data_IF_727121051458
#
_entry.id   IF_727121051458
#
_cell.length_a   1.000
_cell.length_b   1.000
_cell.length_c   1.000
_cell.angle_alpha   90.00
_cell.angle_beta   90.00
_cell.angle_gamma   90.00
#
_symmetry.space_group_name_H-M   'P 1'
#
loop_
_entity.id
_entity.type
_entity.pdbx_description
1 polymer ?
#
# COMPACT_ATOMS: atom_id res chain seq x y z
N UNK A 1 44.57 6.55 18.71
CA UNK A 1 43.56 6.55 19.08
C UNK A 1 42.72 7.33 18.70
N UNK A 2 43.19 8.52 17.84
CA UNK A 2 42.24 9.75 17.11
C UNK A 2 41.81 9.39 16.10
N UNK A 3 42.15 8.47 15.26
CA UNK A 3 41.53 7.54 13.73
C UNK A 3 40.55 6.94 13.99
N UNK A 4 40.48 6.37 15.45
CA UNK A 4 39.15 5.60 15.23
C UNK A 4 38.04 6.07 15.87
N UNK A 5 37.91 7.33 16.69
CA UNK A 5 37.01 8.00 17.42
C UNK A 5 36.48 9.07 16.08
N UNK A 6 37.46 9.30 15.34
CA UNK A 6 36.83 10.25 14.21
C UNK A 6 36.20 9.27 13.46
N UNK A 7 35.93 8.30 13.38
CA UNK A 7 35.66 7.30 12.27
C UNK A 7 34.31 7.34 12.88
N UNK A 8 34.31 6.70 14.17
CA UNK A 8 32.52 6.57 14.82
C UNK A 8 32.05 7.82 14.54
N UNK A 9 32.88 8.79 14.70
CA UNK A 9 31.77 10.50 14.56
C UNK A 9 31.36 10.42 13.16
N UNK A 10 31.87 10.37 12.04
CA UNK A 10 31.54 10.12 10.43
C UNK A 10 30.46 9.12 10.86
N UNK A 11 30.40 7.79 10.95
CA UNK A 11 29.17 6.57 11.11
C UNK A 11 28.14 7.53 11.72
N UNK A 12 28.58 7.76 12.70
CA UNK A 12 26.90 8.14 13.23
C UNK A 12 26.44 9.82 12.66
N UNK A 13 27.29 10.61 12.04
CA UNK A 13 26.99 11.47 10.89
C UNK A 13 25.94 10.89 10.02
N UNK A 14 26.26 9.81 8.85
CA UNK A 14 25.97 9.20 8.25
C UNK A 14 24.67 8.31 8.75
N UNK A 15 24.39 7.71 9.94
CA UNK A 15 23.20 7.02 10.29
C UNK A 15 22.21 8.03 10.86
N UNK A 16 22.65 9.36 11.01
CA UNK A 16 21.25 10.76 11.43
C UNK A 16 20.87 10.73 10.28
N UNK A 17 22.19 11.12 8.53
CA UNK A 17 21.51 11.44 7.56
C UNK A 17 20.82 10.24 7.22
N UNK A 18 21.27 9.12 7.28
CA UNK A 18 20.29 7.75 6.91
C UNK A 18 18.72 8.12 7.38
N UNK A 19 18.71 8.46 9.01
CA UNK A 19 17.25 8.35 9.45
C UNK A 19 16.85 9.62 9.57
N UNK A 20 17.23 10.43 9.19
CA UNK A 20 16.33 11.66 8.57
C UNK A 20 16.02 11.59 6.92
N UNK A 21 16.36 10.61 5.95
CA UNK A 21 15.90 10.64 5.12
C UNK A 21 14.75 9.49 4.69
N UNK A 22 15.12 8.62 6.16
CA UNK A 22 13.65 7.86 6.16
C UNK A 22 12.57 8.49 6.70
N UNK A 23 12.90 9.29 7.74
CA UNK A 23 11.87 10.24 8.57
C UNK A 23 10.81 11.14 7.13
N UNK A 24 11.68 11.50 6.75
CA UNK A 24 10.92 12.66 5.31
C UNK A 24 10.18 11.65 4.64
N UNK A 25 10.69 10.09 3.70
CA UNK A 25 9.91 9.77 3.19
C UNK A 25 8.52 8.95 4.00
N UNK A 26 8.62 8.72 5.39
CA UNK A 26 7.37 7.91 5.74
C UNK A 26 6.41 9.02 6.03
N UNK A 27 6.97 10.20 6.53
CA UNK A 27 6.24 11.33 6.53
C UNK A 27 5.27 11.22 4.97
N UNK A 28 5.82 11.53 3.92
CA UNK A 28 5.62 11.72 2.44
C UNK A 28 4.48 10.71 2.15
N UNK A 29 4.76 9.17 2.55
CA UNK A 29 3.94 8.15 2.41
C UNK A 29 2.91 8.33 3.13
N UNK A 30 2.85 8.90 4.89
CA UNK A 30 1.61 9.35 5.57
C UNK A 30 1.02 10.05 4.69
N UNK A 31 1.15 11.37 4.15
CA UNK A 31 0.53 12.08 3.89
C UNK A 31 -0.11 11.59 2.62
N UNK A 32 0.73 10.91 1.88
CA UNK A 32 -0.19 10.53 0.50
C UNK A 32 -1.09 9.41 0.86
N UNK A 33 -1.04 8.64 1.76
CA UNK A 33 -1.75 7.61 2.29
C UNK A 33 -3.24 8.18 2.37
N UNK A 34 -2.60 9.57 3.66
CA UNK A 34 -4.25 10.35 4.03
C UNK A 34 -5.24 10.79 2.66
N UNK A 35 -4.11 11.57 1.91
CA UNK A 35 -4.67 11.89 1.15
C UNK A 35 -5.77 11.14 0.01
N UNK A 36 -4.96 10.05 -0.20
CA UNK A 36 -5.88 8.91 -1.03
C UNK A 36 -7.44 8.52 0.09
N UNK A 37 -7.22 8.29 1.00
CA UNK A 37 -8.29 7.72 2.22
C UNK A 37 -9.15 8.34 2.11
N UNK A 38 -8.71 9.98 1.85
CA UNK A 38 -9.72 11.31 1.68
C UNK A 38 -10.41 10.97 0.59
N UNK A 39 -9.78 11.09 -0.80
CA UNK A 39 -10.25 10.66 -1.87
C UNK A 39 -11.19 9.74 -2.08
N UNK A 40 -10.82 9.03 -1.59
CA UNK A 40 -11.21 7.45 -1.72
C UNK A 40 -12.71 7.45 -0.62
N UNK A 41 -12.74 7.91 0.25
CA UNK A 41 -13.90 8.33 1.07
C UNK A 41 -15.11 9.30 0.46
N UNK A 42 -14.36 10.72 0.31
CA UNK A 42 -15.61 11.23 -0.72
C UNK A 42 -15.89 10.18 -2.07
N UNK A 43 -15.19 9.74 -2.81
CA UNK A 43 -15.91 8.60 -3.54
C UNK A 43 -16.58 7.85 -3.06
N UNK A 44 -16.67 7.06 -2.27
CA UNK A 44 -17.46 5.62 -1.28
C UNK A 44 -18.83 7.01 -1.11
N UNK A 45 -18.70 7.85 -0.20
CA UNK A 45 -19.95 8.92 0.02
C UNK A 45 -20.71 9.20 -1.21
N UNK A 46 -20.24 10.07 -2.19
CA UNK A 46 -21.46 10.07 -3.49
C UNK A 46 -21.40 9.13 -4.24
N UNK A 47 -20.96 7.82 -4.45
CA UNK A 47 -21.70 6.78 -4.90
C UNK A 47 -22.86 6.64 -3.85
N UNK A 48 -22.54 6.28 -2.10
CA UNK A 48 -23.16 5.62 -1.82
C UNK A 48 -24.71 6.85 -1.54
N UNK A 49 -24.19 7.99 -1.53
CA UNK A 49 -25.87 9.12 -1.79
C UNK A 49 -26.23 8.94 -2.91
N UNK A 50 -25.54 8.70 -4.23
CA UNK A 50 -26.56 7.77 -5.43
C UNK A 50 -27.23 6.87 -5.72
N UNK A 51 -26.63 5.57 -4.89
CA UNK A 51 -27.60 4.50 -4.65
C UNK A 51 -28.57 4.79 -3.66
N UNK A 52 -28.81 5.67 -2.72
CA UNK A 52 -29.73 5.99 -1.78
C UNK A 52 -31.16 6.52 -2.89
N UNK A 53 -30.67 7.93 -3.66
CA UNK A 53 -31.75 8.54 -4.79
C UNK A 53 -31.70 7.17 -5.46
N UNK A 54 -30.85 6.09 -6.10
CA UNK A 54 -31.68 5.00 -6.85
C UNK A 54 -32.25 4.04 -6.91
N UNK A 55 -32.19 4.03 -5.11
CA UNK A 55 -33.11 3.37 -4.54
C UNK A 55 -34.84 3.74 -4.28
N UNK A 56 -34.28 5.05 -3.97
CA UNK A 56 -35.44 5.79 -3.56
C UNK A 56 -36.61 6.03 -4.59
N UNK A 57 -35.82 5.90 -6.10
CA UNK A 57 -36.24 6.38 -7.47
C UNK A 57 -37.24 4.66 -7.64
N UNK A 58 -36.69 3.82 -7.48
CA UNK A 58 -36.82 2.29 -7.86
C UNK A 58 -38.22 1.78 -7.22
N UNK A 59 -38.21 2.38 -5.74
CA UNK A 59 -39.15 2.13 -4.52
C UNK A 59 -40.64 2.80 -4.97
N UNK A 60 -40.22 3.99 -5.62
CA UNK A 60 -41.21 5.09 -6.06
C UNK A 60 -41.95 4.36 -7.41
N UNK A 61 -41.49 4.20 -8.49
CA UNK A 61 -41.78 2.99 -9.33
C UNK A 61 -42.37 1.97 -9.26
N UNK A 62 -41.80 1.43 -8.24
CA UNK A 62 -42.68 0.12 -7.93
C UNK A 62 -43.74 0.41 -7.10
N UNK A 63 -43.83 1.48 -6.57
CA UNK A 63 -45.14 1.79 -6.15
C UNK A 63 -46.04 2.51 -7.01
N UNK A 64 -45.39 3.22 -8.11
CA UNK A 64 -46.30 3.90 -8.97
C UNK A 64 -46.74 2.63 -10.12
N UNK A 65 -46.26 1.90 -10.58
CA UNK A 65 -46.67 0.66 -11.16
C UNK A 65 -47.70 -0.42 -10.73
N UNK A 66 -47.44 -0.45 -9.31
CA UNK A 66 -48.97 -0.89 -8.51
C UNK A 66 -50.00 -0.04 -8.42
N UNK A 67 -50.24 1.43 -8.66
CA UNK A 67 -51.41 2.06 -8.40
C UNK A 67 -52.57 1.86 -9.50
N UNK A 68 -52.30 0.40 -9.82
CA UNK A 68 -53.63 0.58 -11.24
C UNK A 68 -53.17 1.22 -12.52
N UNK A 69 -52.72 2.11 -12.60
CA UNK A 69 -52.49 3.52 -13.39
C UNK A 69 -52.28 2.63 -14.43
N UNK A 70 -52.88 2.63 -15.91
CA UNK A 70 -52.41 2.02 -17.36
C UNK A 70 -51.30 2.97 -18.14
N UNK A 71 -50.82 4.29 -17.78
CA UNK A 71 -49.87 5.30 -18.06
C UNK A 71 -48.95 4.37 -17.64
N UNK A 72 -48.20 3.36 -16.15
CA UNK A 72 -47.18 3.50 -15.96
C UNK A 72 -47.29 1.67 -16.20
N UNK A 73 -47.42 1.20 -16.91
CA UNK A 73 -47.88 -0.21 -17.43
C UNK A 73 -47.64 -0.45 -18.68
N UNK A 74 -46.92 1.23 -19.64
CA UNK A 74 -46.16 0.72 -20.43
C UNK A 74 -44.85 -0.18 -20.55
N UNK A 75 -44.88 -1.07 -21.88
CA UNK A 75 -43.65 -1.45 -22.19
C UNK A 75 -42.60 -0.29 -21.87
N UNK A 76 -42.37 0.50 -21.98
CA UNK A 76 -41.23 1.84 -22.30
C UNK A 76 -41.10 2.05 -20.65
N UNK A 77 -41.84 1.68 -19.02
CA UNK A 77 -41.64 2.65 -18.02
C UNK A 77 -41.04 0.51 -17.44
N UNK A 78 -41.91 -0.66 -18.10
CA UNK A 78 -41.54 -1.63 -17.81
C UNK A 78 -39.59 -1.73 -17.75
N UNK A 79 -39.20 -1.89 -19.55
CA UNK A 79 -38.05 -2.02 -19.60
C UNK A 79 -37.18 -0.86 -19.18
N UNK A 80 -37.68 0.16 -18.58
CA UNK A 80 -36.64 0.87 -17.59
C UNK A 80 -36.51 0.55 -15.92
N UNK A 81 -37.51 -0.01 -15.29
CA UNK A 81 -37.60 -1.07 -14.29
C UNK A 81 -36.86 -1.84 -14.34
N UNK A 82 -36.91 -2.77 -15.44
CA UNK A 82 -35.74 -3.99 -15.40
C UNK A 82 -34.04 -3.55 -15.19
N UNK A 83 -33.85 -2.54 -16.33
CA UNK A 83 -32.93 -1.66 -16.46
C UNK A 83 -32.16 -1.44 -14.85
N UNK A 84 -33.11 -0.81 -14.68
CA UNK A 84 -32.67 0.22 -12.81
C UNK A 84 -32.25 -1.70 -11.61
N UNK A 85 -33.33 -2.35 -11.77
CA UNK A 85 -32.68 -3.56 -11.08
C UNK A 85 -31.62 -4.55 -11.36
N UNK A 86 -31.91 -4.73 -12.30
CA UNK A 86 -29.91 -5.26 -13.58
C UNK A 86 -28.89 -4.39 -13.15
N UNK A 87 -28.84 -2.96 -12.94
CA UNK A 87 -27.74 -1.73 -12.35
C UNK A 87 -28.11 -1.95 -10.65
N UNK A 88 -29.04 -2.08 -9.86
CA UNK A 88 -28.77 -2.69 -8.70
C UNK A 88 -28.13 -4.03 -8.40
N UNK A 89 -28.44 -5.07 -8.99
CA UNK A 89 -27.89 -6.35 -8.70
C UNK A 89 -26.46 -5.91 -9.14
N UNK A 90 -25.58 -5.61 -10.72
CA UNK A 90 -24.35 -5.09 -11.02
C UNK A 90 -23.71 -4.42 -9.82
N UNK A 91 -24.18 -3.23 -8.80
CA UNK A 91 -23.39 -2.52 -7.52
C UNK A 91 -23.74 -3.32 -6.40
N UNK A 92 -24.40 -4.27 -6.14
CA UNK A 92 -24.16 -5.25 -5.54
C UNK A 92 -23.06 -6.40 -5.57
N UNK A 93 -22.96 -6.60 -6.59
CA UNK A 93 -22.11 -7.66 -6.82
C UNK A 93 -20.63 -6.88 -6.50
N UNK A 94 -20.74 -5.71 -7.34
CA UNK A 94 -19.30 -5.13 -7.12
C UNK A 94 -19.05 -4.39 -5.52
N UNK A 95 -19.73 -3.82 -4.91
CA UNK A 95 -19.45 -3.83 -3.38
C UNK A 95 -18.99 -5.18 -2.87
N UNK A 96 -19.33 -6.15 -3.16
CA UNK A 96 -19.17 -7.63 -2.95
C UNK A 96 -17.80 -7.65 -3.17
N UNK A 97 -17.33 -7.26 -4.37
CA UNK A 97 -16.25 -7.59 -4.74
C UNK A 97 -14.91 -6.93 -4.37
N UNK A 98 -15.33 -5.18 -4.23
CA UNK A 98 -14.56 -4.36 -3.29
C UNK A 98 -13.90 -4.81 -1.73
N UNK A 99 -15.12 -4.95 -1.28
CA UNK A 99 -14.46 -6.07 0.14
C UNK A 99 -13.56 -6.86 -0.06
N UNK A 100 -13.61 -7.62 -0.89
CA UNK A 100 -12.78 -8.99 -0.91
C UNK A 100 -11.05 -8.78 -1.49
N UNK A 101 -11.08 -7.54 -1.84
CA UNK A 101 -9.64 -6.98 -2.39
C UNK A 101 -9.34 -6.55 -1.35
N UNK A 102 -7.80 -6.57 -0.79
CA UNK A 102 -7.20 -6.03 -0.44
C UNK A 102 -6.58 -5.07 -0.90
N UNK A 103 -6.71 -3.76 -0.42
CA UNK A 103 -6.68 -2.49 -1.41
C UNK A 103 -5.57 -2.61 -2.75
N UNK A 104 -5.45 -2.63 -3.56
CA UNK A 104 -4.71 -2.19 -4.76
C UNK A 104 -3.16 -2.30 -4.69
N UNK A 105 -3.43 -0.75 -3.88
CA UNK A 105 -1.71 -0.50 -3.51
C UNK A 105 -1.36 -0.94 -2.51
N UNK A 106 -1.70 -1.97 -1.67
CA UNK A 106 -1.53 -2.94 -0.37
C UNK A 106 -0.28 -3.51 -0.82
N UNK A 107 -1.59 -4.42 -1.92
CA UNK A 107 -1.10 -5.43 -2.57
C UNK A 107 0.41 -4.87 -3.13
N UNK A 108 0.15 -3.92 -4.02
CA UNK A 108 1.96 -3.61 -4.93
C UNK A 108 2.63 -2.96 -4.09
N UNK A 109 2.42 -2.35 -2.75
CA UNK A 109 3.62 -2.16 -1.80
C UNK A 109 3.98 -3.43 -1.56
N UNK A 110 3.46 -4.40 -0.78
CA UNK A 110 3.84 -5.94 -0.51
C UNK A 110 4.67 -6.34 -1.81
N UNK A 111 4.19 -6.56 -2.94
CA UNK A 111 4.91 -6.45 -4.05
C UNK A 111 6.12 -6.44 -4.59
N UNK A 112 6.17 -4.98 -4.16
CA UNK A 112 7.34 -4.15 -4.16
C UNK A 112 8.69 -4.26 -2.88
N UNK A 113 8.12 -4.55 -1.95
CA UNK A 113 8.76 -4.59 -1.05
C UNK A 113 9.94 -6.05 -0.99
N UNK A 114 8.58 -7.16 -1.13
CA UNK A 114 9.24 -8.79 -1.04
C UNK A 114 10.08 -8.48 -2.62
N UNK A 115 10.17 -8.16 -3.61
CA UNK A 115 10.66 -8.00 -4.64
C UNK A 115 12.46 -7.74 -4.33
N UNK A 116 12.54 -6.25 -3.20
CA UNK A 116 13.48 -5.86 -2.70
C UNK A 116 14.06 -6.20 -1.50
N UNK A 117 13.47 -7.30 -1.26
CA UNK A 117 13.99 -8.19 -0.12
C UNK A 117 15.39 -9.70 -1.01
N UNK A 118 14.04 -9.55 -1.96
CA UNK A 118 14.82 -11.00 -2.87
C UNK A 118 16.17 -10.48 -3.31
N UNK A 119 16.06 -9.15 -4.40
CA UNK A 119 17.21 -8.71 -4.60
C UNK A 119 18.30 -8.46 -3.75
N UNK A 120 17.90 -8.43 -2.65
CA UNK A 120 19.08 -7.94 -1.63
C UNK A 120 19.41 -9.86 -0.78
N UNK A 121 18.58 -10.48 -0.69
CA UNK A 121 18.86 -11.87 -0.07
C UNK A 121 20.34 -12.58 -0.75
N UNK A 122 20.73 -12.68 -1.88
CA UNK A 122 22.07 -13.20 -2.83
C UNK A 122 22.99 -12.27 -1.88
N UNK A 123 23.00 -10.91 -1.80
CA UNK A 123 24.75 -10.15 -0.51
C UNK A 123 24.40 -10.39 0.41
N UNK A 124 23.33 -11.19 1.01
CA UNK A 124 23.61 -11.57 2.42
C UNK A 124 23.71 -12.79 2.77
N UNK A 125 23.74 -14.28 1.47
CA UNK A 125 23.76 -15.33 1.55
C UNK A 125 25.59 -15.83 1.82
N UNK A 126 25.95 -15.15 1.60
CA UNK A 126 27.35 -15.92 1.91
C UNK A 126 27.75 -14.92 3.41
N UNK A 127 27.05 -14.22 3.91
CA UNK A 127 27.35 -13.89 5.38
C UNK A 127 26.27 -14.77 6.38
N UNK A 128 24.96 -15.65 5.91
CA UNK A 128 24.26 -16.22 6.64
C UNK A 128 24.88 -17.25 6.59
N UNK A 129 26.09 -17.97 5.64
CA UNK A 129 26.59 -19.38 5.37
C UNK A 129 27.99 -19.40 6.11
N UNK A 130 28.46 -18.05 6.91
CA UNK A 130 29.50 -18.25 7.67
C UNK A 130 31.15 -17.90 6.57
N UNK A 131 30.01 -18.02 5.23
CA UNK A 131 32.09 -17.91 4.28
C UNK A 131 31.95 -16.78 4.26
N UNK A 132 31.96 -15.55 4.39
CA UNK A 132 32.18 -14.23 4.83
C UNK A 132 31.96 -13.44 5.70
N UNK A 133 32.51 -11.99 6.09
CA UNK A 133 32.02 -11.23 7.26
C UNK A 133 30.95 -10.43 6.34
N UNK A 134 30.42 -9.73 6.80
CA UNK A 134 28.84 -9.17 6.76
C UNK A 134 28.86 -8.46 5.66
N UNK A 135 28.49 -8.27 4.43
CA UNK A 135 28.47 -7.37 3.18
C UNK A 135 29.08 -5.65 3.32
N UNK A 136 29.84 -5.76 2.64
CA UNK A 136 30.66 -4.65 2.51
C UNK A 136 29.91 -3.01 2.42
N UNK A 137 30.17 -2.66 3.75
CA UNK A 137 29.05 -1.68 4.61
C UNK A 137 29.15 -1.72 6.37
N UNK A 138 29.75 -2.41 6.72
CA UNK A 138 30.45 -2.41 8.31
C UNK A 138 31.67 -3.04 8.14
N UNK A 139 32.88 -2.25 7.78
CA UNK A 139 34.34 -2.33 7.99
C UNK A 139 34.39 -2.09 9.73
N UNK A 140 34.41 -3.43 10.11
CA UNK A 140 35.51 -3.68 11.27
C UNK A 140 37.02 -3.48 10.58
N UNK A 141 38.03 -1.95 10.97
CA UNK A 141 39.51 -2.16 10.54
C UNK A 141 39.95 -3.04 11.77
N UNK A 142 40.62 -4.36 11.62
CA UNK A 142 41.77 -5.27 12.48
C UNK A 142 42.68 -5.31 11.45
N UNK A 143 44.24 -5.00 11.63
CA UNK A 143 45.28 -5.66 11.00
C UNK A 143 46.40 -5.11 12.42
N UNK A 144 46.87 -6.47 12.31
CA UNK A 144 47.68 -7.55 11.65
C UNK A 144 48.55 -8.05 12.65
N UNK A 145 48.88 -9.28 12.34
CA UNK A 145 50.04 -9.83 13.01
C UNK A 145 51.67 -10.22 12.36
N UNK A 146 52.81 -10.52 13.13
CA UNK A 146 53.81 -11.05 12.51
C UNK A 146 54.93 -9.93 12.99
N UNK A 147 56.09 -10.54 13.09
CA UNK A 147 57.05 -11.80 14.34
C UNK A 147 58.47 -11.18 14.50
N UNK A 148 59.16 -11.76 14.90
CA UNK A 148 60.47 -12.35 15.09
C UNK A 148 61.89 -11.11 15.65
N UNK A 149 62.47 -11.49 16.28
CA UNK A 149 64.36 -11.31 16.65
C UNK A 149 64.00 -10.43 18.19
N UNK A 150 64.05 -11.18 19.22
CA UNK A 150 65.48 -11.52 19.73
C UNK A 150 66.77 -10.91 20.30
N UNK A 151 66.79 -10.87 21.76
CA UNK A 151 67.78 -10.46 22.33
C UNK A 151 68.41 -9.39 22.42
N UNK A 152 68.27 -8.67 23.56
CA UNK A 152 68.97 -8.37 24.51
C UNK A 152 68.48 -7.76 26.04
#
# INVERSE_FOLDING_TARGET
MASYLAQEIQLAKQHEEILSRRLVLLQQMESHLRDKDAEQAWHTQEADAAHQRNVSLLNLLKRKMNCGCHFWKRPSFQKILCMLQDIEVAAKNLQFREHLLLHPEIVNLETLYWAKVEESIPKWEPFFLGRTQAPIGLKKKSHQQYSTYDQH
#
